data_IF_546536044456
#
_entry.id   IF_546536044456
#
_cell.length_a   1.000
_cell.length_b   1.000
_cell.length_c   1.000
_cell.angle_alpha   90.00
_cell.angle_beta   90.00
_cell.angle_gamma   90.00
#
_symmetry.space_group_name_H-M   'P 1'
#
loop_
_entity.id
_entity.type
_entity.pdbx_description
1 polymer ?
#
# COMPACT_ATOMS: atom_id res chain seq x y z
N UNK A 1 0.04 30.36 -14.51
CA UNK A 1 -0.41 31.08 -13.41
C UNK A 1 -0.58 30.33 -11.78
N UNK A 2 0.53 31.27 -10.80
CA UNK A 2 0.48 30.99 -9.49
C UNK A 2 -0.59 32.11 -8.76
N UNK A 3 -1.39 31.07 -8.35
CA UNK A 3 -2.27 31.78 -7.04
C UNK A 3 -1.90 31.61 -5.73
N UNK A 4 -1.33 33.04 -5.84
CA UNK A 4 -1.14 32.92 -4.16
C UNK A 4 -2.39 33.14 -3.22
N UNK A 5 -2.63 32.45 -2.03
CA UNK A 5 -3.75 32.90 -1.45
C UNK A 5 -2.78 33.28 0.12
N UNK A 6 -2.86 34.72 0.44
CA UNK A 6 -2.40 35.58 1.79
C UNK A 6 -3.58 34.72 2.57
N UNK A 7 -3.00 33.78 3.29
CA UNK A 7 -4.24 33.73 4.91
C UNK A 7 -3.81 34.48 5.74
N UNK A 8 -4.83 35.07 6.17
CA UNK A 8 -4.32 36.23 7.50
C UNK A 8 -3.89 35.27 8.96
N UNK A 9 -2.43 35.56 9.42
CA UNK A 9 -2.05 34.53 10.29
C UNK A 9 -1.27 36.20 11.06
N UNK A 10 -1.03 35.88 12.32
CA UNK A 10 -0.46 36.52 12.71
C UNK A 10 1.33 37.12 12.49
N UNK A 11 1.60 38.39 12.61
CA UNK A 11 2.56 39.17 11.46
C UNK A 11 4.31 38.28 11.57
N UNK A 12 4.80 37.31 12.09
CA UNK A 12 5.45 36.49 12.23
C UNK A 12 5.71 34.84 11.97
N UNK A 13 4.42 34.66 11.22
CA UNK A 13 3.86 33.36 10.40
C UNK A 13 3.91 33.22 9.15
N UNK A 14 4.51 33.40 7.90
CA UNK A 14 4.84 33.72 6.95
C UNK A 14 4.44 32.17 6.24
N UNK A 15 3.33 31.57 6.45
CA UNK A 15 3.01 30.56 5.37
C UNK A 15 2.75 30.74 4.30
N UNK A 16 3.17 29.51 3.23
CA UNK A 16 3.09 29.43 1.88
C UNK A 16 2.68 28.28 1.32
N UNK A 17 1.57 27.76 0.33
CA UNK A 17 0.71 26.72 0.03
C UNK A 17 0.90 26.99 -1.46
N UNK A 18 1.70 25.90 -2.02
CA UNK A 18 2.44 26.05 -3.48
C UNK A 18 0.90 25.47 -3.94
N UNK A 19 0.44 25.42 -4.97
CA UNK A 19 -0.73 24.51 -5.22
C UNK A 19 -0.17 24.48 -7.04
N UNK A 20 0.00 22.73 -7.03
CA UNK A 20 0.25 22.55 -8.36
C UNK A 20 -1.03 22.00 -9.06
N UNK A 21 -1.15 22.57 -10.37
CA UNK A 21 -2.73 21.87 -11.20
C UNK A 21 -2.99 22.88 -12.42
N UNK A 22 -3.77 22.25 -12.78
CA UNK A 22 -4.78 21.60 -13.26
C UNK A 22 -3.20 20.58 -14.05
N UNK A 23 -3.70 19.21 -14.13
CA UNK A 23 -2.98 17.87 -14.78
C UNK A 23 -3.63 17.29 -15.37
N UNK A 24 -3.91 17.65 -17.10
CA UNK A 24 -4.66 16.31 -17.52
C UNK A 24 -3.97 15.15 -17.89
N UNK A 25 -4.87 14.19 -17.14
CA UNK A 25 -4.09 12.94 -16.69
C UNK A 25 -4.67 11.48 -17.63
N UNK A 26 -4.03 11.15 -18.85
CA UNK A 26 -4.71 10.31 -19.21
C UNK A 26 -5.11 9.19 -18.59
N UNK A 27 -5.98 8.42 -19.16
CA UNK A 27 -6.58 6.93 -19.04
C UNK A 27 -5.31 5.68 -18.50
N UNK A 28 -5.22 5.55 -17.38
CA UNK A 28 -4.20 4.63 -16.69
C UNK A 28 -2.77 5.16 -16.38
N UNK A 29 -2.58 6.74 -16.78
CA UNK A 29 -1.55 7.19 -16.16
C UNK A 29 -2.49 7.42 -14.54
N UNK A 30 -0.59 7.91 -13.95
CA UNK A 30 -0.87 8.49 -12.16
C UNK A 30 0.15 9.35 -12.32
N UNK A 31 -0.82 10.23 -11.61
CA UNK A 31 0.40 11.62 -11.33
C UNK A 31 0.45 11.31 -9.96
N UNK A 32 1.40 11.26 -9.44
CA UNK A 32 2.13 11.89 -8.35
C UNK A 32 2.44 13.17 -7.74
N UNK A 33 1.83 13.98 -7.12
CA UNK A 33 1.30 15.02 -6.40
C UNK A 33 2.29 15.39 -5.25
N UNK A 34 3.74 15.71 -5.33
CA UNK A 34 4.55 15.80 -3.83
C UNK A 34 4.18 17.60 -3.43
N UNK A 35 4.00 17.33 -2.45
CA UNK A 35 3.83 19.34 -2.02
C UNK A 35 4.94 19.32 -0.84
N UNK A 36 5.27 20.40 -0.48
CA UNK A 36 6.09 20.98 0.72
C UNK A 36 5.67 21.78 0.79
N UNK A 37 5.24 21.98 2.70
CA UNK A 37 5.17 23.31 3.57
C UNK A 37 6.32 23.65 4.03
N UNK A 38 6.92 24.90 3.20
CA UNK A 38 8.33 25.91 3.55
C UNK A 38 7.50 26.75 4.57
N UNK A 39 8.26 26.95 5.99
CA UNK A 39 8.44 27.59 6.61
C UNK A 39 9.71 29.31 6.75
N UNK A 40 9.56 29.67 6.94
CA UNK A 40 10.85 30.88 6.84
C UNK A 40 10.90 31.87 8.18
N UNK A 41 11.87 32.51 8.10
CA UNK A 41 11.92 34.09 9.18
C UNK A 41 12.14 34.93 8.59
N UNK A 42 11.63 35.08 7.34
CA UNK A 42 11.68 36.64 6.24
C UNK A 42 11.51 35.86 4.73
N UNK A 43 11.48 36.86 3.62
CA UNK A 43 11.15 36.30 2.54
C UNK A 43 12.61 35.61 1.73
N UNK A 44 13.63 36.13 2.12
CA UNK A 44 14.28 35.76 1.47
C UNK A 44 14.64 34.22 2.22
N UNK A 45 14.60 33.73 2.89
CA UNK A 45 14.51 32.49 3.68
C UNK A 45 13.78 31.75 3.19
N UNK A 46 12.46 32.23 2.94
CA UNK A 46 11.68 31.10 2.74
C UNK A 46 11.83 30.90 0.69
N UNK A 47 12.20 32.02 0.37
CA UNK A 47 12.81 31.57 -1.38
C UNK A 47 14.02 30.72 -1.16
N UNK A 48 14.67 30.49 -0.45
CA UNK A 48 16.03 29.93 -0.31
C UNK A 48 15.58 28.42 -0.37
N UNK A 49 14.73 28.28 0.75
CA UNK A 49 13.85 26.91 1.13
C UNK A 49 13.22 26.41 -0.23
N UNK A 50 12.37 27.26 -0.63
CA UNK A 50 11.56 27.02 -2.27
C UNK A 50 12.61 26.67 -3.07
N UNK A 51 14.01 27.45 -3.61
CA UNK A 51 14.67 26.75 -4.11
C UNK A 51 15.30 25.58 -4.21
N UNK A 52 15.53 24.83 -2.68
CA UNK A 52 15.84 23.86 -2.44
C UNK A 52 14.97 22.61 -2.26
N UNK A 53 13.68 22.81 -2.23
CA UNK A 53 12.35 22.23 -2.19
C UNK A 53 12.06 21.53 -3.61
N UNK A 54 12.91 22.63 -4.82
CA UNK A 54 12.74 22.56 -6.33
C UNK A 54 13.09 21.50 -6.51
N UNK A 55 14.72 21.72 -5.90
CA UNK A 55 16.09 21.00 -6.46
C UNK A 55 15.73 19.91 -6.01
N UNK A 56 15.48 19.87 -4.84
CA UNK A 56 15.10 18.23 -4.22
C UNK A 56 14.18 17.47 -5.14
N UNK A 57 13.12 17.66 -5.16
CA UNK A 57 11.97 17.99 -5.93
C UNK A 57 12.13 17.07 -7.39
N UNK A 58 13.09 18.22 -7.99
CA UNK A 58 13.79 17.66 -9.69
C UNK A 58 14.47 16.92 -9.33
N UNK A 59 15.30 16.34 -8.29
CA UNK A 59 16.01 14.61 -8.09
C UNK A 59 15.06 13.65 -7.96
N UNK A 60 13.93 13.69 -7.55
CA UNK A 60 13.10 12.36 -7.27
C UNK A 60 12.23 11.97 -8.11
N UNK A 61 12.12 12.71 -9.30
CA UNK A 61 11.30 11.71 -10.87
C UNK A 61 12.05 10.59 -11.07
N UNK A 62 12.64 9.85 -9.78
CA UNK A 62 12.76 8.52 -10.43
C UNK A 62 11.35 7.51 -10.13
N UNK A 63 10.79 6.91 -10.45
CA UNK A 63 9.63 6.70 -10.72
C UNK A 63 9.40 5.61 -9.14
N UNK A 64 9.41 6.52 -8.30
CA UNK A 64 9.23 5.39 -6.80
C UNK A 64 7.58 5.12 -6.90
N UNK A 65 7.60 3.78 -7.40
CA UNK A 65 6.83 2.90 -7.03
C UNK A 65 6.65 2.67 -5.38
N UNK A 66 5.53 3.29 -5.30
CA UNK A 66 4.57 3.53 -3.82
C UNK A 66 5.10 2.18 -2.95
N UNK A 67 5.87 1.77 -2.72
CA UNK A 67 6.62 0.39 -1.76
C UNK A 67 5.91 0.33 -0.05
N UNK A 68 5.06 -0.59 -0.16
CA UNK A 68 4.83 -0.61 1.29
C UNK A 68 6.04 -0.71 2.94
N UNK A 69 5.71 0.06 3.78
CA UNK A 69 7.17 0.61 4.85
C UNK A 69 7.11 -0.71 5.63
N UNK A 70 5.90 -1.60 5.74
CA UNK A 70 6.30 -3.30 6.23
C UNK A 70 5.46 -4.43 5.75
N UNK A 71 5.79 -5.34 6.42
CA UNK A 71 5.36 -6.44 5.93
C UNK A 71 3.60 -6.45 6.73
N UNK A 72 2.70 -6.32 5.51
CA UNK A 72 1.36 -6.91 6.16
C UNK A 72 0.69 -8.16 5.85
N UNK A 73 -0.57 -8.40 6.21
CA UNK A 73 -1.41 -9.59 5.74
C UNK A 73 -2.43 -8.64 6.35
N UNK A 74 -3.51 -8.35 5.14
CA UNK A 74 -5.08 -7.70 5.61
C UNK A 74 -5.84 -9.03 6.03
N UNK A 75 -6.93 -8.64 6.59
CA UNK A 75 -7.90 -9.27 6.84
C UNK A 75 -8.51 -9.41 5.35
N UNK A 76 -8.83 -10.79 5.32
CA UNK A 76 -9.97 -11.03 3.96
C UNK A 76 -11.28 -10.49 4.04
N UNK A 77 -11.79 -9.77 2.71
CA UNK A 77 -12.80 -9.37 2.29
C UNK A 77 -13.41 -10.10 0.91
N UNK A 78 -14.50 -10.40 1.00
CA UNK A 78 -15.73 -10.38 2.15
C UNK A 78 -14.98 -11.90 3.50
N UNK A 79 -15.61 -11.26 4.38
CA UNK A 79 -15.61 -12.77 5.67
C UNK A 79 -16.26 -12.54 6.53
N UNK A 80 -17.72 -13.28 6.89
CA UNK A 80 -17.82 -14.58 5.85
C UNK A 80 -18.01 -14.16 4.88
N UNK A 81 -16.93 -15.35 4.01
CA UNK A 81 -17.00 -15.32 2.62
C UNK A 81 -18.15 -16.39 1.57
N UNK A 82 -18.51 -16.11 0.62
CA UNK A 82 -19.29 -17.66 -0.60
C UNK A 82 -18.98 -16.65 -2.07
N UNK A 83 -18.46 -17.77 -2.48
CA UNK A 83 -17.62 -18.91 -2.65
C UNK A 83 -16.32 -18.43 -2.68
N UNK A 84 -16.18 -16.96 -2.96
CA UNK A 84 -14.91 -16.45 -3.22
C UNK A 84 -14.56 -15.41 -1.93
N UNK A 85 -13.06 -15.11 -1.76
CA UNK A 85 -12.27 -13.87 -0.72
C UNK A 85 -11.32 -13.46 -1.45
N UNK A 86 -11.07 -12.08 -1.37
CA UNK A 86 -9.19 -11.92 -1.49
C UNK A 86 -8.72 -11.64 -0.81
N UNK A 87 -7.61 -11.70 -0.48
CA UNK A 87 -6.54 -11.88 0.64
C UNK A 87 -5.79 -10.96 -0.32
N UNK A 88 -5.26 -9.41 1.02
CA UNK A 88 -4.30 -8.79 0.29
C UNK A 88 -3.25 -8.84 1.51
N UNK A 89 -1.86 -8.61 1.00
CA UNK A 89 -0.76 -8.31 1.46
C UNK A 89 0.45 -7.97 0.88
N UNK A 90 1.29 -7.16 1.85
CA UNK A 90 1.67 -6.01 1.25
C UNK A 90 3.52 -6.53 1.84
N UNK A 91 4.56 -6.04 0.78
CA UNK A 91 5.64 -6.68 1.04
C UNK A 91 6.61 -4.83 0.89
N UNK A 92 7.57 -5.05 1.83
CA UNK A 92 7.99 -3.45 1.24
C UNK A 92 9.53 -3.80 1.09
N UNK A 93 10.34 -4.96 1.24
CA UNK A 93 11.05 -5.25 -0.27
C UNK A 93 11.29 -6.85 -1.36
N UNK A 94 11.67 -6.95 -1.74
CA UNK A 94 11.66 -8.23 -2.30
C UNK A 94 11.90 -9.50 -1.07
N UNK A 95 11.46 -10.56 -1.62
CA UNK A 95 11.21 -11.18 -0.37
C UNK A 95 11.13 -13.49 -0.92
N UNK A 96 11.56 -14.05 -0.29
CA UNK A 96 10.50 -15.44 -0.95
C UNK A 96 9.62 -15.65 0.51
N UNK A 97 8.21 -15.95 -0.31
CA UNK A 97 7.51 -15.59 0.87
C UNK A 97 6.69 -17.16 0.42
N UNK A 98 6.11 -17.35 1.24
CA UNK A 98 4.75 -18.86 1.04
C UNK A 98 3.20 -18.11 1.96
N UNK A 99 2.29 -17.87 0.84
CA UNK A 99 1.00 -17.52 1.92
C UNK A 99 0.08 -18.54 1.52
N UNK A 100 -0.40 -19.70 2.39
CA UNK A 100 -1.20 -20.69 2.34
C UNK A 100 -2.34 -20.83 3.02
N UNK A 101 -3.19 -21.96 3.10
CA UNK A 101 -4.57 -21.91 4.05
C UNK A 101 -4.63 -23.16 4.57
N UNK A 102 -5.08 -22.78 6.00
CA UNK A 102 -4.47 -24.14 6.55
C UNK A 102 -6.19 -24.58 7.53
N UNK A 103 -6.52 -25.37 7.60
CA UNK A 103 -7.62 -26.47 8.28
C UNK A 103 -7.82 -25.63 10.01
N UNK A 104 -8.09 -26.00 10.99
CA UNK A 104 -8.50 -25.76 12.63
C UNK A 104 -7.66 -26.98 12.81
N UNK A 105 -6.71 -27.86 12.36
CA UNK A 105 -6.14 -29.19 12.79
C UNK A 105 -4.82 -28.80 12.44
N UNK A 106 -4.20 -27.58 11.57
CA UNK A 106 -3.33 -26.64 11.59
C UNK A 106 -2.75 -27.31 9.38
N UNK A 107 -3.65 -28.47 8.90
CA UNK A 107 -3.07 -29.25 8.06
C UNK A 107 -3.36 -28.09 6.71
N UNK A 108 -2.43 -28.07 6.10
CA UNK A 108 -2.07 -26.88 5.01
C UNK A 108 -3.46 -28.06 3.80
N UNK A 109 -4.52 -26.27 3.63
CA UNK A 109 -5.32 -26.86 2.44
C UNK A 109 -4.81 -26.60 0.72
N UNK A 110 -3.95 -25.65 0.75
CA UNK A 110 -3.59 -25.18 -0.40
C UNK A 110 -2.53 -24.09 -0.13
N UNK A 111 -1.46 -23.87 -0.73
CA UNK A 111 -0.50 -22.87 -1.13
C UNK A 111 -1.10 -22.27 -1.98
N UNK A 112 -1.56 -20.59 -1.97
CA UNK A 112 -1.61 -19.74 -3.10
C UNK A 112 -0.57 -19.13 -3.48
N UNK A 113 0.53 -18.90 -3.14
CA UNK A 113 2.21 -18.34 -3.10
C UNK A 113 2.79 -18.95 -2.63
N UNK A 114 3.80 -19.46 -3.67
CA UNK A 114 5.23 -20.06 -3.12
C UNK A 114 6.14 -19.68 -3.62
N UNK A 115 7.32 -18.64 -3.47
CA UNK A 115 8.47 -18.14 -4.35
C UNK A 115 8.59 -16.36 -3.99
N UNK A 116 9.75 -16.14 -4.58
CA UNK A 116 10.13 -14.93 -4.93
C UNK A 116 9.21 -13.58 -5.15
N UNK A 117 9.04 -12.56 -4.74
CA UNK A 117 8.23 -11.73 -4.79
C UNK A 117 8.40 -10.45 -5.00
N UNK A 118 8.95 -9.36 -6.26
CA UNK A 118 9.08 -8.03 -5.68
C UNK A 118 8.58 -7.47 -4.36
N UNK A 119 8.90 -6.27 -3.64
CA UNK A 119 8.68 -5.37 -3.02
C UNK A 119 7.16 -4.59 -3.45
N UNK A 120 5.82 -4.48 -3.02
CA UNK A 120 4.45 -3.88 -3.51
C UNK A 120 3.45 -4.34 -2.90
N UNK A 121 2.22 -4.27 -3.41
CA UNK A 121 1.42 -4.35 -3.00
C UNK A 121 0.40 -5.58 -3.61
N UNK A 122 -0.24 -6.96 -2.85
CA UNK A 122 -0.45 -7.77 -3.97
C UNK A 122 -1.66 -8.16 -3.64
N UNK A 123 -2.78 -9.07 -4.31
CA UNK A 123 -4.17 -9.54 -3.82
C UNK A 123 -4.29 -11.21 -4.49
N UNK A 124 -4.49 -11.76 -4.14
CA UNK A 124 -5.03 -13.27 -4.31
C UNK A 124 -6.49 -13.18 -4.18
N UNK A 125 -6.85 -14.33 -5.03
CA UNK A 125 -8.45 -15.10 -4.31
C UNK A 125 -8.34 -16.45 -4.17
N UNK A 126 -8.68 -16.52 -3.01
CA UNK A 126 -9.23 -17.89 -2.71
C UNK A 126 -10.86 -18.41 -2.92
N UNK A 127 -10.98 -19.18 -3.34
CA UNK A 127 -12.63 -19.96 -3.73
C UNK A 127 -12.61 -21.23 -2.94
N UNK A 128 -12.18 -21.02 -1.61
CA UNK A 128 -12.83 -21.85 -1.04
C UNK A 128 -12.70 -23.84 -1.22
N UNK A 129 -11.59 -24.07 -2.80
CA UNK A 129 -11.15 -25.44 -2.80
C UNK A 129 -9.76 -25.46 -2.10
N UNK A 130 -9.64 -26.80 -2.20
CA UNK A 130 -8.19 -27.36 -1.61
C UNK A 130 -7.37 -27.58 -3.19
N UNK A 131 -6.17 -28.11 -3.10
CA UNK A 131 -4.94 -28.19 -3.88
C UNK A 131 -5.40 -28.98 -4.99
N UNK A 132 -6.76 -30.19 -4.96
CA UNK A 132 -6.75 -31.24 -5.33
C UNK A 132 -8.08 -30.67 -6.34
N UNK A 133 -8.61 -29.05 -5.74
CA UNK A 133 -9.76 -28.41 -6.73
C UNK A 133 -10.93 -29.14 -5.93
N UNK A 134 -11.06 -29.88 -4.90
CA UNK A 134 -12.24 -30.43 -3.89
C UNK A 134 -12.82 -29.10 -3.23
N UNK A 135 -13.91 -28.16 -3.45
CA UNK A 135 -14.83 -27.49 -2.81
C UNK A 135 -14.74 -28.22 -1.01
N UNK A 136 -14.13 -26.94 0.02
CA UNK A 136 -13.96 -27.57 1.11
C UNK A 136 -15.18 -27.09 1.71
N UNK A 137 -15.64 -27.49 3.26
CA UNK A 137 -16.76 -27.62 4.30
C UNK A 137 -16.83 -26.35 4.58
N UNK A 138 -18.15 -25.47 4.94
CA UNK A 138 -18.12 -24.62 5.38
C UNK A 138 -17.62 -24.61 6.89
N UNK A 139 -17.02 -23.59 7.33
CA UNK A 139 -16.08 -23.88 8.59
C UNK A 139 -15.01 -22.79 8.94
N UNK A 140 -14.17 -22.61 9.75
CA UNK A 140 -13.23 -21.61 9.79
C UNK A 140 -11.62 -22.49 9.19
N UNK A 141 -10.61 -21.53 8.82
CA UNK A 141 -9.87 -21.18 7.89
C UNK A 141 -8.95 -20.48 8.32
N UNK A 142 -7.61 -20.44 8.33
CA UNK A 142 -6.48 -19.70 8.49
C UNK A 142 -5.63 -19.43 7.28
N UNK A 143 -5.39 -18.14 7.03
CA UNK A 143 -4.33 -17.97 6.07
C UNK A 143 -3.15 -17.46 6.58
N UNK A 144 -2.09 -18.30 6.51
CA UNK A 144 -0.74 -17.64 7.18
C UNK A 144 0.31 -17.11 5.88
N UNK A 145 0.88 -15.94 5.60
CA UNK A 145 1.98 -15.41 4.96
C UNK A 145 3.52 -15.91 6.19
N UNK A 146 4.33 -15.90 5.66
CA UNK A 146 5.24 -16.52 6.18
C UNK A 146 6.69 -15.80 5.12
N UNK A 147 7.85 -14.72 5.18
CA UNK A 147 8.56 -14.83 5.15
C UNK A 147 10.13 -14.86 5.68
N UNK A 148 11.18 -15.15 5.35
CA UNK A 148 12.02 -15.34 6.35
C UNK A 148 12.18 -14.48 7.42
N UNK A 149 11.70 -13.26 7.56
CA UNK A 149 11.50 -12.70 8.83
C UNK A 149 10.32 -12.18 9.72
N UNK A 150 9.33 -12.64 9.04
CA UNK A 150 7.84 -12.24 9.14
C UNK A 150 6.78 -13.22 8.82
N UNK A 151 5.96 -13.87 9.91
CA UNK A 151 5.11 -14.38 9.74
C UNK A 151 3.78 -13.81 10.21
N UNK A 152 2.76 -13.89 9.61
CA UNK A 152 1.30 -13.76 10.16
C UNK A 152 0.05 -14.39 9.40
N UNK A 153 -0.64 -14.21 10.60
CA UNK A 153 -1.98 -15.13 10.49
C UNK A 153 -2.81 -14.65 10.67
N UNK A 154 -4.24 -14.81 9.55
CA UNK A 154 -5.67 -14.44 9.82
C UNK A 154 -6.38 -15.57 9.78
N UNK A 155 -7.62 -15.50 10.06
CA UNK A 155 -8.65 -16.11 9.94
C UNK A 155 -9.51 -15.61 8.99
N UNK A 156 -10.17 -16.33 8.13
CA UNK A 156 -11.12 -16.70 7.66
C UNK A 156 -12.53 -17.63 7.69
N UNK A 157 -13.35 -16.96 7.85
CA UNK A 157 -15.23 -17.87 7.91
C UNK A 157 -15.69 -18.35 6.55
N UNK A 158 -15.33 -19.23 5.75
CA UNK A 158 -16.26 -20.47 4.16
C UNK A 158 -17.26 -20.58 4.89
N UNK A 159 -19.07 -19.77 3.88
CA UNK A 159 -19.77 -20.50 4.34
C UNK A 159 -20.23 -20.81 2.90
N UNK A 160 -21.02 -22.38 2.79
CA UNK A 160 -22.14 -22.48 1.48
C UNK A 160 -22.96 -22.27 1.61
#
# INVERSE_FOLDING_TARGET
MTNFMDLPGEPDDLRSMVACGPFDIAPDENVVVSYAVLGGTDLNDLNQNAEFARAVGAVSVSSNEIVPLDYFLRPNYPNPFNPITTIKYELPEQSTIKLAIYDIRGQEVITLVDGTKPAGYFEIQWNGVNRLGHQMSTGVYFCRLETGAYSKTIKLVYLQ
#
